data_IF_339462992776
#
_entry.id   IF_339462992776
#
_cell.length_a   1.000
_cell.length_b   1.000
_cell.length_c   1.000
_cell.angle_alpha   90.00
_cell.angle_beta   90.00
_cell.angle_gamma   90.00
#
_symmetry.space_group_name_H-M   'P 1'
#
loop_
_entity.id
_entity.type
_entity.pdbx_description
1 polymer ?
#
# COMPACT_ATOMS: atom_id res chain seq x y z
N UNK A 1 4.49 7.89 33.88
CA UNK A 1 3.88 8.48 32.90
C UNK A 1 3.89 9.98 33.03
N UNK A 2 4.56 10.57 31.92
CA UNK A 2 4.27 11.98 32.06
C UNK A 2 2.26 12.07 32.10
N UNK A 3 1.77 13.12 32.75
CA UNK A 3 0.23 13.63 33.00
C UNK A 3 -0.24 14.30 31.81
N UNK A 4 0.89 14.92 31.32
CA UNK A 4 0.62 15.19 29.83
C UNK A 4 -0.10 14.78 28.40
N UNK A 5 -0.19 13.04 28.15
CA UNK A 5 -0.65 12.42 27.69
C UNK A 5 -1.92 11.78 28.29
N UNK A 6 -2.66 12.09 28.79
CA UNK A 6 -3.75 11.88 29.75
C UNK A 6 -4.80 12.43 28.86
N UNK A 7 -4.21 13.93 28.19
CA UNK A 7 -5.69 14.29 27.24
C UNK A 7 -6.46 13.33 26.52
N UNK A 8 -7.73 13.12 26.48
CA UNK A 8 -8.95 12.81 25.74
C UNK A 8 -9.43 14.11 24.95
N UNK A 9 -9.45 13.75 23.22
CA UNK A 9 -10.54 14.68 23.33
C UNK A 9 -11.99 13.79 22.59
N UNK A 10 -13.13 14.45 22.85
CA UNK A 10 -14.38 14.02 22.43
C UNK A 10 -14.74 15.03 22.54
N UNK A 11 -15.57 14.50 21.37
CA UNK A 11 -16.86 15.30 20.30
C UNK A 11 -17.63 14.15 20.05
N UNK A 12 -19.20 14.88 19.58
CA UNK A 12 -20.10 14.30 20.02
C UNK A 12 -20.82 13.91 18.35
N UNK A 13 -21.19 12.81 17.93
CA UNK A 13 -21.46 12.40 16.68
C UNK A 13 -22.73 11.49 17.18
N UNK A 14 -24.16 12.26 16.00
CA UNK A 14 -24.95 11.54 16.09
C UNK A 14 -25.05 10.30 15.43
N UNK A 15 -25.47 9.48 15.72
CA UNK A 15 -25.72 8.19 14.96
C UNK A 15 -26.72 7.22 15.33
N UNK A 16 -27.61 7.38 14.12
CA UNK A 16 -29.04 6.70 14.02
C UNK A 16 -29.98 7.41 15.24
N UNK A 17 -29.46 8.75 15.09
CA UNK A 17 -30.27 9.78 16.62
C UNK A 17 -29.45 9.43 17.93
N UNK A 18 -28.64 8.67 17.73
CA UNK A 18 -27.95 8.11 19.43
C UNK A 18 -27.16 9.16 19.42
N UNK A 19 -26.82 9.83 20.46
CA UNK A 19 -25.26 10.87 20.91
C UNK A 19 -24.67 9.91 21.71
N UNK A 20 -23.03 9.58 20.25
CA UNK A 20 -22.16 8.57 20.53
C UNK A 20 -21.04 9.80 21.33
N UNK A 21 -20.35 9.69 22.33
CA UNK A 21 -19.27 10.57 22.57
C UNK A 21 -17.92 9.42 22.03
N UNK A 22 -17.27 10.37 21.05
CA UNK A 22 -16.04 9.65 20.75
C UNK A 22 -15.18 10.44 21.16
N UNK A 23 -14.55 9.51 22.00
CA UNK A 23 -13.05 10.15 23.14
C UNK A 23 -11.78 9.48 22.44
N UNK A 24 -11.22 10.03 22.01
CA UNK A 24 -9.79 9.60 21.01
C UNK A 24 -8.40 10.10 23.07
N UNK A 25 -7.57 8.87 23.01
CA UNK A 25 -6.84 9.15 23.81
C UNK A 25 -5.67 9.69 23.19
N UNK A 26 -5.25 10.79 23.10
CA UNK A 26 -3.87 11.73 22.65
C UNK A 26 -2.59 10.59 22.82
N UNK A 27 -2.32 9.64 22.81
CA UNK A 27 -1.35 8.16 22.97
C UNK A 27 -1.23 7.72 22.06
N UNK A 28 -2.80 7.34 21.55
CA UNK A 28 -3.28 6.54 20.35
C UNK A 28 -2.94 7.32 19.20
N UNK A 29 -3.13 8.76 19.02
CA UNK A 29 -2.92 9.64 18.46
C UNK A 29 -1.52 9.61 17.74
N UNK A 30 -1.31 9.64 18.86
CA UNK A 30 0.53 10.21 18.81
C UNK A 30 1.48 8.53 18.39
N UNK A 31 0.52 7.32 18.58
CA UNK A 31 1.20 6.32 17.93
C UNK A 31 1.12 6.42 16.45
N UNK A 32 -0.75 6.82 16.01
CA UNK A 32 -0.84 6.74 15.06
C UNK A 32 0.64 7.26 13.76
N UNK A 33 0.92 8.79 14.66
CA UNK A 33 2.14 9.38 14.38
C UNK A 33 3.68 8.50 14.31
N UNK A 34 3.38 7.90 14.89
CA UNK A 34 5.17 7.01 14.88
C UNK A 34 4.94 5.89 13.60
N UNK A 35 3.50 5.48 12.98
CA UNK A 35 3.36 4.61 12.73
C UNK A 35 3.98 4.96 10.75
N UNK A 36 3.66 6.94 10.53
CA UNK A 36 3.97 7.01 9.46
C UNK A 36 5.29 7.09 9.04
N UNK A 37 6.15 6.59 10.25
CA UNK A 37 7.62 6.47 10.37
C UNK A 37 7.54 4.95 9.57
N UNK A 38 6.59 4.34 9.54
CA UNK A 38 6.82 3.49 8.29
C UNK A 38 7.55 3.46 6.85
N UNK A 39 7.13 4.72 6.73
CA UNK A 39 8.28 4.98 5.05
C UNK A 39 9.53 5.08 5.41
N UNK A 40 10.13 4.58 6.29
CA UNK A 40 11.96 4.75 6.53
C UNK A 40 12.17 3.16 6.28
N UNK A 41 10.93 2.07 6.39
CA UNK A 41 11.42 0.77 5.90
C UNK A 41 11.60 0.68 4.41
N UNK A 42 10.26 1.77 3.81
CA UNK A 42 10.66 1.93 1.91
C UNK A 42 12.21 2.36 1.55
N UNK A 43 12.43 3.45 2.74
CA UNK A 43 13.77 3.68 2.26
C UNK A 43 14.84 3.19 2.32
N UNK A 44 14.80 1.78 3.81
CA UNK A 44 15.87 1.03 4.03
C UNK A 44 15.84 0.24 2.68
N UNK A 45 14.80 -0.66 2.53
CA UNK A 45 15.26 -1.53 1.17
C UNK A 45 15.42 -0.80 0.20
N UNK A 46 15.15 0.53 -0.42
CA UNK A 46 15.55 1.37 -1.79
C UNK A 46 17.04 1.63 -1.32
N UNK A 47 17.57 1.70 -0.07
CA UNK A 47 19.24 1.83 0.14
C UNK A 47 20.12 0.66 0.01
N UNK A 48 19.46 -0.54 -0.27
CA UNK A 48 19.91 -2.02 -0.07
C UNK A 48 20.19 -2.36 -1.39
N UNK A 49 19.07 -2.03 -1.77
CA UNK A 49 19.32 -1.97 -3.87
C UNK A 49 19.95 -1.00 -4.40
N UNK A 50 20.41 0.31 -3.67
CA UNK A 50 21.56 1.16 -3.90
C UNK A 50 22.63 0.89 -4.12
N UNK A 51 23.05 -0.14 -2.90
CA UNK A 51 24.40 -0.60 -2.81
C UNK A 51 24.70 -1.82 -3.42
N UNK A 52 23.66 -2.32 -3.64
CA UNK A 52 23.95 -3.55 -5.01
C UNK A 52 24.64 -2.95 -6.18
N UNK A 53 24.63 -1.68 -6.67
CA UNK A 53 25.10 -1.07 -7.93
C UNK A 53 26.67 -0.24 -7.07
N UNK A 54 27.53 -0.89 -6.74
CA UNK A 54 28.66 -0.81 -6.76
C UNK A 54 29.64 0.61 -7.10
N UNK A 55 29.05 1.07 -8.36
CA UNK A 55 30.11 2.06 -8.94
C UNK A 55 29.17 3.42 -8.66
N UNK A 56 28.17 3.60 -7.69
CA UNK A 56 27.40 4.80 -7.79
C UNK A 56 28.20 6.35 -7.43
N UNK A 57 29.59 6.22 -7.59
CA UNK A 57 29.96 7.53 -7.24
C UNK A 57 30.55 7.72 -8.41
N UNK A 58 31.12 6.00 -9.33
CA UNK A 58 31.64 6.61 -10.81
C UNK A 58 30.54 7.02 -11.57
N UNK A 59 29.84 6.95 -11.13
CA UNK A 59 28.54 6.94 -11.99
C UNK A 59 27.80 8.76 -12.02
N UNK A 60 27.22 8.74 -10.55
CA UNK A 60 27.22 10.11 -10.36
C UNK A 60 28.51 11.21 -10.94
N UNK A 61 30.00 10.62 -10.77
CA UNK A 61 31.08 11.76 -11.39
C UNK A 61 30.93 11.91 -12.89
N UNK A 62 30.48 11.12 -13.38
CA UNK A 62 30.65 10.50 -15.06
C UNK A 62 29.55 11.62 -15.81
N UNK A 63 27.94 11.29 -15.00
CA UNK A 63 27.05 11.48 -16.14
C UNK A 63 26.52 13.29 -15.22
N UNK A 64 27.40 13.40 -14.25
CA UNK A 64 26.99 15.14 -13.38
C UNK A 64 24.95 14.43 -12.78
N UNK A 65 24.35 13.19 -12.46
CA UNK A 65 23.22 13.25 -12.43
C UNK A 65 23.31 12.89 -11.09
N UNK A 66 22.75 13.96 -9.77
CA UNK A 66 22.39 13.36 -8.75
C UNK A 66 21.57 12.11 -8.82
N UNK A 67 21.98 10.91 -8.38
CA UNK A 67 20.77 9.84 -8.42
C UNK A 67 20.00 10.28 -6.74
N UNK A 68 18.89 10.78 -7.23
CA UNK A 68 17.48 11.45 -6.00
C UNK A 68 17.23 9.84 -5.56
N UNK A 69 16.24 9.85 -4.42
CA UNK A 69 15.32 9.05 -3.96
C UNK A 69 14.27 8.76 -5.14
N UNK A 70 13.97 9.54 -6.20
CA UNK A 70 13.07 9.37 -7.22
C UNK A 70 13.24 8.31 -8.33
N UNK A 71 15.03 8.67 -8.43
CA UNK A 71 15.59 7.97 -9.65
C UNK A 71 15.69 6.43 -8.45
N UNK A 72 16.18 6.64 -7.79
CA UNK A 72 16.19 4.88 -7.43
C UNK A 72 14.76 4.23 -7.16
N UNK A 73 13.67 4.93 -6.57
CA UNK A 73 12.58 3.97 -6.79
C UNK A 73 11.83 3.64 -7.96
N UNK A 74 12.55 4.35 -9.25
CA UNK A 74 12.12 4.36 -10.65
C UNK A 74 12.65 3.21 -10.61
N UNK A 75 13.98 2.70 -10.17
CA UNK A 75 15.16 1.67 -10.53
C UNK A 75 14.67 0.68 -10.08
N UNK A 76 13.93 0.69 -8.97
CA UNK A 76 13.31 -0.53 -8.37
C UNK A 76 12.02 -1.39 -9.05
N UNK A 77 11.19 -0.04 -9.69
CA UNK A 77 9.88 -0.02 -10.43
C UNK A 77 10.55 -1.15 -11.64
N UNK A 78 11.73 -0.78 -12.76
CA UNK A 78 12.19 -1.40 -13.68
C UNK A 78 12.14 -2.76 -13.19
N UNK A 79 13.31 -2.75 -12.58
CA UNK A 79 13.36 -4.24 -12.28
C UNK A 79 12.76 -5.27 -11.91
N UNK A 80 12.22 -5.13 -10.70
CA UNK A 80 10.74 -6.11 -10.05
C UNK A 80 9.56 -5.20 -9.57
N UNK A 81 8.85 -4.65 -10.28
CA UNK A 81 7.51 -3.64 -10.08
C UNK A 81 6.55 -4.64 -9.00
N UNK A 82 6.50 -5.72 -9.79
CA UNK A 82 5.37 -6.56 -8.59
C UNK A 82 5.61 -6.38 -7.12
N UNK A 83 7.03 -7.02 -6.90
CA UNK A 83 7.98 -7.18 -5.76
C UNK A 83 7.82 -5.68 -4.45
N UNK A 84 8.37 -4.47 -5.35
CA UNK A 84 8.23 -3.75 -4.71
C UNK A 84 6.82 -2.88 -4.36
N UNK A 85 5.77 -3.39 -5.80
CA UNK A 85 4.11 -2.57 -5.19
C UNK A 85 4.05 -3.44 -4.32
N UNK A 86 4.06 -4.95 -4.55
CA UNK A 86 3.18 -5.55 -2.97
C UNK A 86 4.01 -5.74 -1.89
N UNK A 87 5.56 -5.41 -1.46
CA UNK A 87 5.73 -5.24 -0.10
C UNK A 87 5.79 -3.61 0.24
N UNK A 88 5.06 -2.57 -0.59
CA UNK A 88 4.91 -1.11 -0.25
C UNK A 88 3.42 -1.46 0.38
N UNK A 89 2.78 -2.03 -0.51
CA UNK A 89 1.34 -2.51 -0.12
C UNK A 89 0.43 -2.95 1.12
N UNK A 90 1.40 -4.35 1.08
CA UNK A 90 1.53 -5.14 2.38
C UNK A 90 1.68 -4.24 4.02
N UNK A 91 2.77 -3.26 3.92
CA UNK A 91 3.32 -2.40 4.70
C UNK A 91 2.20 -1.55 4.95
N UNK A 92 1.63 -0.88 3.99
CA UNK A 92 0.80 -0.06 3.94
C UNK A 92 -0.98 -0.62 4.96
N UNK A 93 -0.96 -1.68 4.45
CA UNK A 93 -1.92 -2.30 5.11
C UNK A 93 -1.63 -2.75 6.53
N UNK A 94 -0.64 -3.05 6.93
CA UNK A 94 -0.56 -3.10 8.32
C UNK A 94 -0.52 -2.20 9.24
N UNK A 95 -0.02 -1.07 8.59
CA UNK A 95 -0.44 0.20 9.33
C UNK A 95 -1.60 0.77 8.97
N UNK A 96 -2.87 0.58 8.20
CA UNK A 96 -4.01 1.05 7.90
C UNK A 96 -4.79 0.32 9.21
N UNK A 97 -4.46 -0.73 9.30
CA UNK A 97 -5.23 -1.57 9.50
C UNK A 97 -5.30 -1.38 11.34
N UNK A 98 -4.16 -1.09 12.18
CA UNK A 98 -3.70 -0.45 12.86
C UNK A 98 -4.36 1.05 13.19
N UNK A 99 -4.43 1.52 12.11
CA UNK A 99 -5.36 3.10 12.66
C UNK A 99 -6.75 3.32 12.48
N UNK A 100 -6.94 2.00 11.54
CA UNK A 100 -8.33 1.85 11.73
C UNK A 100 -9.27 0.88 12.77
N UNK A 101 -8.06 0.18 13.83
CA UNK A 101 -7.96 -0.25 15.25
C UNK A 101 -8.25 1.00 15.89
N UNK A 102 -7.32 1.75 16.15
CA UNK A 102 -7.44 3.07 16.74
C UNK A 102 -8.22 4.04 16.83
N UNK A 103 -8.67 4.24 15.69
CA UNK A 103 -9.98 4.98 15.38
C UNK A 103 -11.55 4.27 15.64
N UNK A 104 -11.64 3.52 15.22
CA UNK A 104 -12.88 2.52 15.38
C UNK A 104 -13.23 1.98 16.67
N UNK A 105 -12.04 1.12 17.77
CA UNK A 105 -12.37 -0.07 18.32
C UNK A 105 -12.80 0.62 19.57
N UNK A 106 -12.60 1.96 20.36
CA UNK A 106 -13.40 2.86 20.85
C UNK A 106 -14.88 2.94 21.15
N UNK A 107 -15.07 2.46 19.47
CA UNK A 107 -16.70 3.39 19.29
C UNK A 107 -17.61 1.94 18.67
N UNK A 108 -16.71 1.25 17.80
CA UNK A 108 -17.65 -0.37 16.99
C UNK A 108 -16.29 -1.52 17.94
N UNK A 109 -17.29 -1.81 19.11
CA UNK A 109 -16.92 -3.18 19.43
C UNK A 109 -16.80 -4.18 17.83
N UNK A 110 -17.40 -4.42 16.90
CA UNK A 110 -16.65 -5.04 16.11
C UNK A 110 -14.90 -4.98 15.46
N UNK A 111 -14.69 -3.76 15.62
CA UNK A 111 -13.03 -3.64 15.57
C UNK A 111 -12.10 -3.00 16.54
N UNK A 112 -12.65 -4.08 17.43
CA UNK A 112 -11.87 -4.26 19.01
C UNK A 112 -10.90 -5.03 18.44
N UNK A 113 -10.66 -6.12 17.83
CA UNK A 113 -9.85 -6.98 17.36
C UNK A 113 -8.83 -6.25 16.18
N UNK A 114 -7.46 -6.20 16.54
CA UNK A 114 -6.74 -6.15 15.12
C UNK A 114 -6.94 -6.90 14.05
N UNK A 115 -7.12 -8.01 14.10
CA UNK A 115 -7.84 -9.24 12.74
C UNK A 115 -8.84 -8.51 11.98
N UNK A 116 -9.81 -8.24 12.91
CA UNK A 116 -11.32 -7.67 12.14
C UNK A 116 -10.88 -6.77 11.63
N UNK A 117 -9.90 -5.56 11.66
CA UNK A 117 -9.51 -4.80 11.29
C UNK A 117 -9.11 -4.87 10.11
N UNK A 118 -8.09 -5.42 10.34
CA UNK A 118 -7.02 -5.95 9.10
C UNK A 118 -8.31 -6.94 7.81
N UNK A 119 -9.29 -7.66 8.59
CA UNK A 119 -9.66 -8.30 7.44
C UNK A 119 -10.88 -7.64 6.66
N UNK A 120 -11.54 -6.92 7.22
CA UNK A 120 -11.80 -5.40 6.73
C UNK A 120 -10.74 -4.30 5.43
N UNK A 121 -9.63 -4.19 5.61
CA UNK A 121 -9.32 -3.45 5.08
C UNK A 121 -8.58 -4.56 3.93
N UNK A 122 -8.26 -5.27 3.93
CA UNK A 122 -8.05 -6.58 3.05
C UNK A 122 -8.82 -6.44 1.94
N UNK A 123 -9.98 -6.78 2.28
CA UNK A 123 -11.00 -6.42 1.76
C UNK A 123 -11.59 -5.46 0.89
N UNK A 124 -11.15 -4.32 1.35
CA UNK A 124 -11.65 -3.00 0.48
C UNK A 124 -10.28 -2.98 -0.19
N UNK A 125 -8.98 -3.17 0.44
CA UNK A 125 -8.02 -2.88 -1.03
C UNK A 125 -7.98 -3.78 -1.60
N UNK A 126 -8.40 -5.36 -1.98
CA UNK A 126 -9.04 -6.17 -2.92
C UNK A 126 -10.05 -6.13 -3.50
N UNK A 127 -10.76 -4.59 -3.17
CA UNK A 127 -12.26 -4.07 -4.10
C UNK A 127 -13.14 -4.85 -3.77
N UNK A 128 -13.41 -6.46 -2.71
CA UNK A 128 -14.29 -7.29 -2.86
C UNK A 128 -15.46 -6.64 -1.90
N UNK A 129 -15.35 -5.94 -0.59
CA UNK A 129 -15.96 -5.05 -0.25
C UNK A 129 -17.59 -6.13 0.31
N UNK A 130 -17.18 -7.40 1.33
CA UNK A 130 -18.41 -8.03 1.62
C UNK A 130 -19.49 -7.06 2.64
N UNK A 131 -19.60 -6.33 3.11
CA UNK A 131 -19.87 -5.63 3.84
C UNK A 131 -20.55 -6.26 4.90
N UNK A 132 -19.52 -7.20 5.79
CA UNK A 132 -19.62 -7.70 7.09
C UNK A 132 -19.28 -7.01 8.17
N UNK A 133 -18.38 -5.72 7.70
CA UNK A 133 -17.21 -5.01 8.50
C UNK A 133 -17.83 -3.30 7.78
N UNK A 134 -17.86 -2.63 8.53
CA UNK A 134 -17.76 -1.26 7.64
C UNK A 134 -17.46 -0.49 8.78
N UNK A 135 -15.90 0.79 8.38
CA UNK A 135 -16.40 2.06 9.68
C UNK A 135 -17.81 2.80 9.30
N UNK A 136 -17.41 2.91 10.91
CA UNK A 136 -18.50 4.25 11.49
C UNK A 136 -18.46 5.48 11.38
N UNK A 137 -16.94 5.66 11.86
CA UNK A 137 -16.35 7.11 12.37
C UNK A 137 -16.05 7.61 10.83
N UNK A 138 -15.95 8.99 10.85
CA UNK A 138 -15.38 10.35 9.44
C UNK A 138 -14.02 9.18 9.32
N UNK A 139 -12.69 9.22 9.93
CA UNK A 139 -11.53 9.26 10.40
C UNK A 139 -11.48 7.62 9.39
N UNK A 140 -11.88 6.81 10.54
CA UNK A 140 -11.98 5.28 9.65
C UNK A 140 -12.48 5.14 7.82
N UNK A 141 -13.44 5.93 8.03
CA UNK A 141 -14.09 5.98 6.53
C UNK A 141 -13.24 6.62 5.91
N UNK A 142 -12.64 7.78 6.11
CA UNK A 142 -11.21 8.22 5.22
C UNK A 142 -10.09 7.26 5.23
N UNK A 143 -9.85 6.21 5.75
CA UNK A 143 -8.53 5.51 5.98
C UNK A 143 -9.80 3.71 4.75
N UNK A 144 -10.35 3.68 5.05
CA UNK A 144 -10.98 2.61 4.21
C UNK A 144 -11.53 3.39 2.54
N UNK A 145 -11.39 4.72 2.26
CA UNK A 145 -11.17 5.53 0.98
C UNK A 145 -9.80 5.46 0.52
N UNK A 146 -8.96 5.44 1.44
CA UNK A 146 -7.56 6.05 0.64
C UNK A 146 -6.90 4.48 0.57
N UNK A 147 -7.72 3.19 1.29
CA UNK A 147 -7.09 1.92 1.38
C UNK A 147 -7.60 1.23 -0.29
N UNK A 148 -8.11 1.77 -0.34
CA UNK A 148 -9.60 1.44 -1.65
C UNK A 148 -8.71 1.98 -2.93
N UNK A 149 -8.77 3.06 -2.70
CA UNK A 149 -7.80 3.85 -3.88
C UNK A 149 -6.54 3.05 -4.29
N UNK A 150 -5.25 2.56 -2.99
CA UNK A 150 -4.21 2.40 -3.08
C UNK A 150 -4.43 0.94 -3.93
N UNK A 151 -5.60 0.03 -3.22
CA UNK A 151 -6.01 -1.07 -4.21
C UNK A 151 -6.14 -1.08 -5.29
N UNK A 152 -6.69 -0.29 -6.09
CA UNK A 152 -6.87 -0.02 -7.37
C UNK A 152 -5.78 0.59 -7.95
N UNK A 153 -4.65 1.32 -7.49
CA UNK A 153 -3.55 1.45 -8.17
C UNK A 153 -2.38 0.42 -8.44
N UNK A 154 -2.50 -0.32 -6.88
CA UNK A 154 -1.41 -1.74 -6.90
C UNK A 154 -2.06 -2.47 -8.14
N UNK A 155 -3.48 -3.02 -8.40
CA UNK A 155 -3.96 -4.00 -9.23
C UNK A 155 -3.83 -3.69 -10.71
N UNK A 156 -3.86 -2.79 -10.81
CA UNK A 156 -3.62 -1.74 -12.14
C UNK A 156 -2.18 -1.88 -12.80
N UNK A 157 -0.79 -1.85 -11.83
CA UNK A 157 0.46 -2.13 -11.70
C UNK A 157 0.63 -3.71 -12.16
N UNK A 158 0.09 -3.96 -11.50
CA UNK A 158 0.41 -5.47 -11.69
C UNK A 158 0.02 -6.15 -12.67
N UNK A 159 -1.13 -5.72 -13.18
CA UNK A 159 -2.13 -6.32 -14.33
C UNK A 159 -1.48 -5.48 -15.68
N UNK A 160 -0.54 -4.48 -15.43
CA UNK A 160 -0.26 -3.74 -16.35
C UNK A 160 1.46 -4.63 -16.83
N UNK A 161 1.98 -5.28 -15.27
CA UNK A 161 3.31 -6.19 -15.59
C UNK A 161 2.91 -7.45 -16.20
N UNK A 162 1.68 -7.81 -15.42
CA UNK A 162 1.54 -8.93 -16.04
C UNK A 162 1.33 -9.10 -17.40
N UNK A 163 0.19 -8.48 -17.95
CA UNK A 163 0.13 -7.95 -19.68
C UNK A 163 1.53 -7.82 -20.28
N UNK A 164 2.49 -7.06 -19.49
CA UNK A 164 3.60 -6.78 -20.05
C UNK A 164 4.89 -8.20 -20.23
N UNK A 165 5.19 -8.85 -19.45
CA UNK A 165 5.41 -10.47 -19.09
C UNK A 165 4.74 -11.16 -20.19
N UNK A 166 3.73 -11.28 -20.46
CA UNK A 166 2.80 -12.00 -21.62
C UNK A 166 3.11 -11.57 -22.96
N UNK A 167 3.63 -10.42 -23.59
CA UNK A 167 3.54 -10.31 -24.51
C UNK A 167 4.96 -10.90 -25.24
N UNK A 168 4.66 -11.42 -26.41
CA UNK A 168 5.76 -12.66 -27.33
C UNK A 168 6.86 -11.35 -27.43
N UNK A 169 7.94 -12.05 -26.94
CA UNK A 169 9.28 -10.83 -27.48
C UNK A 169 10.10 -11.06 -28.86
N UNK A 170 9.85 -10.23 -29.77
CA UNK A 170 10.42 -10.24 -31.36
C UNK A 170 11.36 -11.22 -31.80
N UNK A 171 11.98 -12.20 -30.85
CA UNK A 171 12.65 -13.56 -31.19
C UNK A 171 11.17 -14.60 -31.55
N UNK A 172 10.34 -14.50 -30.19
CA UNK A 172 9.37 -15.64 -30.28
C UNK A 172 7.95 -15.24 -31.04
N UNK A 173 7.94 -13.68 -31.79
CA UNK A 173 6.74 -13.32 -32.86
C UNK A 173 7.18 -13.99 -34.06
N UNK A 174 8.94 -13.86 -34.02
CA UNK A 174 9.21 -14.59 -35.77
C UNK A 174 8.89 -16.11 -35.59
N UNK A 175 8.99 -16.89 -34.51
CA UNK A 175 8.95 -18.09 -34.08
C UNK A 175 7.42 -18.35 -34.32
N UNK A 176 6.62 -18.20 -34.04
CA UNK A 176 5.05 -17.86 -34.19
C UNK A 176 4.34 -17.37 -35.84
N UNK A 177 5.27 -17.02 -36.16
CA UNK A 177 4.96 -16.48 -37.40
C UNK A 177 5.00 -17.27 -38.47
N UNK A 178 6.67 -18.27 -38.30
CA UNK A 178 6.73 -19.53 -38.75
C UNK A 178 5.68 -20.28 -38.86
N UNK A 179 5.53 -20.68 -37.61
CA UNK A 179 4.64 -21.85 -37.33
C UNK A 179 2.86 -21.95 -37.89
N UNK A 180 2.88 -20.43 -37.77
CA UNK A 180 1.57 -19.69 -38.57
C UNK A 180 1.62 -20.29 -39.93
N UNK A 181 2.57 -20.38 -40.45
CA UNK A 181 2.48 -20.41 -42.16
C UNK A 181 2.53 -21.57 -42.21
N UNK A 182 3.84 -22.66 -41.48
CA UNK A 182 3.04 -24.22 -41.50
C UNK A 182 1.82 -25.05 -41.44
N UNK A 183 0.95 -24.20 -40.69
CA UNK A 183 -0.25 -24.62 -40.23
C UNK A 183 -1.28 -23.95 -41.38
N UNK A 184 -0.88 -22.68 -42.54
CA UNK A 184 -1.85 -22.72 -43.35
C UNK A 184 -1.78 -23.26 -44.27
N UNK A 185 0.10 -23.43 -44.74
CA UNK A 185 0.36 -24.70 -46.03
C UNK A 185 -0.03 -25.90 -46.02
N UNK A 186 -0.47 -26.40 -44.65
CA UNK A 186 -1.16 -27.83 -44.66
C UNK A 186 -2.65 -27.91 -44.79
N UNK A 187 -3.22 -26.82 -45.17
CA UNK A 187 -4.30 -27.00 -45.57
C UNK A 187 -5.00 -26.56 -46.34
#
# INVERSE_FOLDING_TARGET
>A
MPPFLALSFSYSTDYYGVPVINSYRMESLAAMWTLLRLYKVVFLVRDEVLQQYTNKRLIESNTKIRIHSVFATKLMMENDPVKCVTFISVVFCFSAGYWLKVVEGGINPRFESYIDCMWCLVITFWTIGYGDLFPTTLLGRFVAVITGFLGIVTAAIITATLANIMQFSVKEFFVKSSLDREVYDKR
#
